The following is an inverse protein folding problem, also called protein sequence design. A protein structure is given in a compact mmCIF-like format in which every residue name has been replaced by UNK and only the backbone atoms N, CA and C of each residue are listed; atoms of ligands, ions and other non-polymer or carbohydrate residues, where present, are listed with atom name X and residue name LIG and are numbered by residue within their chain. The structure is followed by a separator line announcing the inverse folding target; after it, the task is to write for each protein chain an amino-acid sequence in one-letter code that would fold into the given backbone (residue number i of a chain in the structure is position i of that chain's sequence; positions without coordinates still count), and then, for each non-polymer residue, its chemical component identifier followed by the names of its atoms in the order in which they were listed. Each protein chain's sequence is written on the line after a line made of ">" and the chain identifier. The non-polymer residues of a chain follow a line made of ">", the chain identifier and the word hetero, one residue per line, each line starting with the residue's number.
data_IF_151892134582
#
_entry.id   IF_151892134582
#
_cell.length_a   1.000
_cell.length_b   1.000
_cell.length_c   1.000
_cell.angle_alpha   90.00
_cell.angle_beta   90.00
_cell.angle_gamma   90.00
#
_symmetry.space_group_name_H-M   'P 1'
#
loop_
_entity.id
_entity.type
_entity.pdbx_description
1 polymer ?
#
# COMPACT_ATOMS: atom_id res chain seq x y z
N UNK A 1 -40.61 30.81 52.56
CA UNK A 1 -40.51 28.85 51.90
C UNK A 1 -40.13 28.82 50.77
N UNK A 2 -38.93 29.11 50.02
CA UNK A 2 -37.90 28.78 49.70
C UNK A 2 -37.95 27.69 49.75
N UNK A 3 -37.42 26.63 48.93
CA UNK A 3 -36.24 25.54 48.61
C UNK A 3 -37.07 24.83 46.76
N UNK A 4 -36.04 25.64 46.07
CA UNK A 4 -34.51 25.12 46.01
C UNK A 4 -33.81 24.21 46.43
N UNK A 5 -34.24 22.55 46.03
CA UNK A 5 -33.62 21.83 45.86
C UNK A 5 -33.68 21.42 44.37
N UNK A 6 -32.86 21.19 43.59
CA UNK A 6 -31.20 21.22 43.40
C UNK A 6 -30.72 20.29 44.02
N UNK A 7 -30.82 18.99 43.26
CA UNK A 7 -30.45 18.21 42.73
C UNK A 7 -31.40 16.83 42.16
N UNK A 8 -31.19 17.13 40.78
CA UNK A 8 -30.58 15.64 40.21
C UNK A 8 -30.48 15.77 38.43
N UNK A 9 -29.07 16.88 38.36
CA UNK A 9 -29.08 16.81 36.52
C UNK A 9 -27.88 16.40 36.62
N UNK A 10 -27.27 15.09 37.17
CA UNK A 10 -25.60 15.10 37.31
C UNK A 10 -25.98 13.56 36.84
N UNK A 11 -26.68 12.53 36.44
CA UNK A 11 -26.77 11.20 36.01
C UNK A 11 -26.82 10.53 34.31
N UNK A 12 -27.04 12.27 33.85
CA UNK A 12 -27.10 11.88 32.36
C UNK A 12 -25.76 12.19 31.44
N UNK A 13 -24.82 11.74 31.99
CA UNK A 13 -23.21 12.39 31.90
C UNK A 13 -22.61 11.13 31.36
N UNK A 14 -22.47 9.93 31.96
CA UNK A 14 -21.30 9.00 31.50
C UNK A 14 -21.93 7.65 31.05
N UNK A 15 -22.84 7.59 30.10
CA UNK A 15 -23.19 6.74 28.87
C UNK A 15 -22.94 7.13 27.31
N UNK A 16 -22.33 8.24 27.02
CA UNK A 16 -22.22 8.65 25.94
C UNK A 16 -20.96 8.89 25.17
N UNK A 17 -19.93 8.31 26.06
CA UNK A 17 -17.83 7.97 25.37
C UNK A 17 -17.95 6.56 24.81
N UNK A 18 -18.77 5.81 24.54
CA UNK A 18 -18.29 4.63 24.03
C UNK A 18 -18.97 4.31 22.78
N UNK A 19 -19.25 5.01 22.20
CA UNK A 19 -20.17 4.73 20.87
C UNK A 19 -18.66 4.93 19.53
N UNK A 20 -17.83 3.96 18.89
CA UNK A 20 -16.77 4.50 18.94
C UNK A 20 -17.54 4.62 17.22
N UNK A 21 -16.92 5.94 16.51
CA UNK A 21 -17.57 6.14 15.51
C UNK A 21 -17.45 4.75 13.45
N UNK A 22 -17.88 4.45 13.27
CA UNK A 22 -18.15 3.34 12.23
C UNK A 22 -17.72 4.22 11.03
N UNK A 23 -18.22 5.34 11.00
CA UNK A 23 -17.92 6.25 10.01
C UNK A 23 -16.46 6.03 9.56
N UNK A 24 -15.48 6.47 10.35
CA UNK A 24 -14.01 6.60 10.65
C UNK A 24 -13.42 5.57 10.05
N UNK A 25 -13.93 4.47 10.54
CA UNK A 25 -13.14 2.90 10.31
C UNK A 25 -13.64 2.31 8.54
N UNK A 26 -15.08 2.82 8.76
CA UNK A 26 -15.77 2.78 7.16
C UNK A 26 -15.06 3.55 5.97
N UNK A 27 -14.47 4.92 6.42
CA UNK A 27 -13.51 5.73 5.29
C UNK A 27 -12.33 5.02 5.31
N UNK A 28 -11.51 4.55 6.46
CA UNK A 28 -10.40 3.79 6.22
C UNK A 28 -10.26 2.77 5.55
N UNK A 29 -11.43 1.46 5.39
CA UNK A 29 -10.99 0.68 4.61
C UNK A 29 -11.79 0.67 3.24
N UNK A 30 -12.73 1.90 2.73
CA UNK A 30 -12.99 1.81 1.45
C UNK A 30 -12.40 1.56 0.25
N UNK A 31 -11.15 2.09 0.43
CA UNK A 31 -9.33 1.89 -0.91
C UNK A 31 -10.28 0.38 -1.17
N UNK A 32 -9.95 -0.66 -0.19
CA UNK A 32 -9.63 -2.14 -0.29
C UNK A 32 -11.31 -2.45 -0.96
N UNK A 33 -12.35 -2.18 -0.24
CA UNK A 33 -13.23 -2.82 -1.16
C UNK A 33 -13.83 -1.87 -1.91
N UNK A 34 -13.59 -1.02 -2.63
CA UNK A 34 -13.43 -0.68 -3.82
C UNK A 34 -12.48 -1.90 -4.52
N UNK A 35 -11.30 -1.50 -4.42
CA UNK A 35 -10.41 -2.66 -5.34
C UNK A 35 -11.00 -3.83 -5.70
N UNK A 36 -11.14 -4.56 -4.50
CA UNK A 36 -11.83 -5.67 -4.29
C UNK A 36 -12.75 -6.08 -5.15
N UNK A 37 -13.65 -5.40 -4.68
CA UNK A 37 -14.99 -5.55 -5.67
C UNK A 37 -14.70 -5.13 -7.36
N UNK A 38 -13.97 -4.46 -7.90
CA UNK A 38 -13.24 -4.43 -9.48
C UNK A 38 -12.52 -5.43 -9.70
N UNK A 39 -11.87 -6.23 -8.64
CA UNK A 39 -10.57 -7.13 -9.56
C UNK A 39 -11.80 -8.28 -9.89
N UNK A 40 -12.81 -8.68 -8.44
CA UNK A 40 -13.75 -9.73 -8.32
C UNK A 40 -14.61 -9.95 -9.51
N UNK A 41 -14.91 -8.62 -10.09
CA UNK A 41 -16.00 -8.01 -11.49
C UNK A 41 -15.01 -8.54 -12.57
N UNK A 42 -13.95 -8.20 -12.92
CA UNK A 42 -13.09 -8.29 -13.94
C UNK A 42 -12.72 -9.67 -14.16
N UNK A 43 -12.36 -10.56 -12.60
CA UNK A 43 -12.51 -12.25 -12.73
C UNK A 43 -13.18 -13.03 -13.49
N UNK A 44 -14.44 -12.38 -12.58
CA UNK A 44 -15.85 -13.25 -13.42
C UNK A 44 -16.24 -12.89 -14.94
N UNK A 45 -15.60 -11.78 -15.45
CA UNK A 45 -15.90 -11.42 -16.83
C UNK A 45 -14.51 -11.81 -17.27
N UNK A 46 -14.04 -12.92 -16.92
CA UNK A 46 -12.78 -13.68 -17.60
C UNK A 46 -11.77 -12.22 -18.22
N UNK A 47 -12.02 -11.39 -17.52
CA UNK A 47 -10.86 -10.18 -18.45
C UNK A 47 -9.89 -10.00 -17.96
N UNK A 48 -9.68 -10.69 -16.12
CA UNK A 48 -8.35 -10.69 -15.86
C UNK A 48 -8.21 -12.06 -15.56
N UNK A 49 -6.78 -12.99 -15.52
CA UNK A 49 -6.81 -14.67 -14.90
C UNK A 49 -5.68 -14.29 -13.65
N UNK A 50 -5.87 -14.91 -12.52
CA UNK A 50 -4.98 -14.51 -11.32
C UNK A 50 -4.27 -16.54 -11.39
N UNK A 51 -2.83 -15.50 -11.57
CA UNK A 51 -2.11 -16.73 -11.74
C UNK A 51 -1.03 -16.91 -10.25
N UNK A 52 -0.68 -17.82 -9.62
CA UNK A 52 0.78 -17.92 -8.52
C UNK A 52 1.98 -17.95 -8.99
N UNK A 53 2.51 -16.57 -8.96
CA UNK A 53 3.88 -16.37 -9.36
C UNK A 53 4.65 -16.42 -7.94
N UNK A 54 6.26 -17.11 -8.61
CA UNK A 54 7.40 -16.59 -6.80
C UNK A 54 7.52 -15.41 -6.81
N UNK A 55 7.70 -14.95 -5.65
CA UNK A 55 8.16 -13.35 -5.41
C UNK A 55 9.92 -13.49 -5.92
N UNK A 56 10.52 -14.56 -6.14
CA UNK A 56 11.99 -14.38 -6.63
C UNK A 56 12.34 -14.85 -8.17
N UNK A 57 10.91 -14.67 -9.25
CA UNK A 57 10.71 -14.13 -10.33
C UNK A 57 10.19 -13.28 -10.85
N UNK A 58 9.28 -12.45 -9.81
CA UNK A 58 8.00 -11.44 -9.99
C UNK A 58 9.11 -10.35 -10.43
N UNK A 59 9.33 -9.89 -11.85
CA UNK A 59 9.93 -9.00 -12.26
C UNK A 59 9.44 -7.57 -12.10
N UNK A 60 8.20 -7.29 -12.07
CA UNK A 60 7.37 -5.84 -11.36
C UNK A 60 7.78 -5.81 -9.95
N UNK A 61 8.14 -6.88 -8.90
CA UNK A 61 9.12 -5.66 -7.89
C UNK A 61 10.22 -5.09 -7.96
N UNK A 62 10.95 -5.08 -8.50
CA UNK A 62 12.17 -4.27 -9.55
C UNK A 62 11.32 -3.27 -9.39
N UNK A 63 10.19 -2.77 -9.76
CA UNK A 63 9.53 -1.12 -10.05
C UNK A 63 8.85 -0.60 -8.79
N UNK A 64 8.26 -1.96 -7.96
CA UNK A 64 7.14 -1.54 -7.12
C UNK A 64 7.69 -1.47 -5.45
N UNK A 65 8.62 -2.17 -5.31
CA UNK A 65 9.56 -2.97 -4.16
C UNK A 65 10.91 -2.57 -4.11
N UNK A 66 10.72 -2.05 -2.37
CA UNK A 66 12.91 -1.76 -2.28
C UNK A 66 13.54 -3.01 -2.28
N UNK A 67 14.19 -3.37 -2.98
CA UNK A 67 15.08 -5.07 -2.92
C UNK A 67 16.31 -4.74 -2.59
N UNK A 68 17.14 -5.87 -2.27
CA UNK A 68 18.43 -5.95 -1.72
C UNK A 68 19.01 -5.94 -3.07
N UNK A 69 20.25 -5.48 -2.97
CA UNK A 69 21.09 -5.55 -4.11
C UNK A 69 21.06 -7.00 -5.04
N UNK A 70 21.14 -8.31 -4.22
CA UNK A 70 21.40 -9.29 -5.09
C UNK A 70 19.98 -9.38 -5.60
N UNK A 71 18.96 -9.08 -4.90
CA UNK A 71 17.22 -9.20 -5.97
C UNK A 71 17.71 -8.69 -6.69
N UNK A 72 17.53 -7.68 -6.68
CA UNK A 72 17.46 -6.65 -7.76
C UNK A 72 18.33 -6.95 -8.60
N UNK A 73 19.34 -7.02 -8.62
CA UNK A 73 20.53 -7.58 -9.68
C UNK A 73 19.89 -8.95 -10.27
N UNK A 74 19.12 -10.01 -9.88
CA UNK A 74 18.81 -11.36 -10.65
C UNK A 74 17.42 -10.77 -11.24
N UNK A 75 16.58 -10.20 -10.63
CA UNK A 75 15.47 -9.70 -11.41
C UNK A 75 15.45 -8.73 -12.59
N UNK A 76 16.64 -7.74 -12.84
CA UNK A 76 17.21 -7.21 -13.58
C UNK A 76 17.59 -7.61 -14.58
N UNK A 77 18.51 -8.65 -14.59
CA UNK A 77 18.99 -9.36 -15.01
C UNK A 77 18.08 -10.71 -16.22
N UNK A 78 16.78 -11.29 -15.48
CA UNK A 78 15.84 -11.64 -15.86
C UNK A 78 15.09 -10.90 -16.83
N UNK A 79 14.91 -9.39 -16.18
CA UNK A 79 14.10 -8.61 -17.91
C UNK A 79 15.56 -7.87 -18.72
N UNK A 80 16.12 -8.56 -18.64
CA UNK A 80 17.37 -8.10 -20.38
C UNK A 80 18.05 -6.74 -19.69
N UNK A 81 18.35 -6.15 -18.65
CA UNK A 81 18.27 -4.73 -18.77
C UNK A 81 19.92 -5.08 -18.57
N UNK A 82 21.02 -4.65 -19.26
CA UNK A 82 22.12 -4.53 -19.36
C UNK A 82 22.96 -3.42 -18.63
N UNK A 83 23.58 -3.15 -18.01
CA UNK A 83 24.95 -1.91 -17.86
C UNK A 83 25.16 -1.67 -19.23
N UNK A 84 24.99 -0.60 -19.53
CA UNK A 84 25.73 0.41 -20.35
C UNK A 84 27.29 0.13 -20.40
N UNK A 85 27.66 -0.57 -20.98
CA UNK A 85 29.74 -0.45 -21.78
C UNK A 85 29.55 0.83 -21.92
N UNK A 86 29.61 1.95 -21.48
CA UNK A 86 30.63 3.23 -21.98
C UNK A 86 31.48 2.46 -22.52
N UNK A 87 32.53 2.81 -23.86
CA UNK A 87 33.87 2.32 -24.23
C UNK A 87 34.10 4.16 -23.22
N UNK A 88 34.77 3.38 -22.43
CA UNK A 88 35.87 4.19 -21.44
C UNK A 88 36.91 4.33 -22.88
N UNK A 89 36.40 5.78 -23.60
CA UNK A 89 37.76 6.49 -24.21
C UNK A 89 38.77 6.06 -23.12
N UNK A 90 39.96 5.62 -23.39
CA UNK A 90 41.00 5.56 -23.11
C UNK A 90 41.83 6.42 -23.09
N UNK A 91 41.34 7.73 -23.93
CA UNK A 91 41.89 9.02 -24.39
C UNK A 91 41.14 10.28 -23.27
N UNK A 92 40.36 9.88 -22.47
CA UNK A 92 40.00 10.93 -21.25
C UNK A 92 40.64 10.89 -19.96
N UNK A 93 41.44 10.29 -19.70
CA UNK A 93 42.49 10.25 -18.44
C UNK A 93 43.68 10.94 -18.27
N UNK A 94 43.62 11.80 -19.36
CA UNK A 94 45.37 13.18 -19.66
C UNK A 94 44.27 14.54 -19.97
N UNK A 95 43.45 15.09 -18.61
CA UNK A 95 43.23 16.14 -18.62
C UNK A 95 42.76 17.22 -17.41
N UNK A 96 43.56 17.54 -16.93
CA UNK A 96 44.25 18.18 -15.74
C UNK A 96 43.98 17.29 -14.48
#
# INVERSE_FOLDING_TARGET
>A
MINFDHHDHEQERARECHFRLPYIAHMRTKHIDIRYHFIHEAIQDQVIEVCYFPSEDMIADLLTKPLSKRKFKALRDQMGIKERQLLVNPFFCDLK
#
